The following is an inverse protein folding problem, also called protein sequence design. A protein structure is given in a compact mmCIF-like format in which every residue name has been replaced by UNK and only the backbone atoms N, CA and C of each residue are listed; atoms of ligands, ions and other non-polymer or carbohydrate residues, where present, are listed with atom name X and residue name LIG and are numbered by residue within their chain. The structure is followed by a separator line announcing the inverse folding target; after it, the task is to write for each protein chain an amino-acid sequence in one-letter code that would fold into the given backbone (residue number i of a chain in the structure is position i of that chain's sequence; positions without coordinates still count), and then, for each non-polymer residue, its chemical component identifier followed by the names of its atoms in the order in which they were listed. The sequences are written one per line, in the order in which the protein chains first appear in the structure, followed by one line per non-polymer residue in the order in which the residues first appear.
data_IF_853344723256
#
_entry.id   IF_853344723256
#
_cell.length_a   1.000
_cell.length_b   1.000
_cell.length_c   1.000
_cell.angle_alpha   90.00
_cell.angle_beta   90.00
_cell.angle_gamma   90.00
#
_symmetry.space_group_name_H-M   'P 1'
#
loop_
_entity.id
_entity.type
_entity.pdbx_description
1 polymer ?
#
# COMPACT_ATOMS: atom_id res chain seq x y z
N UNK A 1 -65.66 12.11 -11.12
CA UNK A 1 -64.57 12.48 -11.48
C UNK A 1 -63.24 13.15 -10.32
N UNK A 2 -64.21 13.82 -9.87
CA UNK A 2 -63.21 14.71 -7.86
C UNK A 2 -62.29 13.47 -7.39
N UNK A 3 -62.98 12.66 -7.29
CA UNK A 3 -62.58 11.56 -6.14
C UNK A 3 -61.20 11.03 -6.65
N UNK A 4 -61.05 10.43 -7.82
CA UNK A 4 -60.16 10.28 -8.72
C UNK A 4 -58.81 11.23 -8.67
N UNK A 5 -59.08 12.39 -9.11
CA UNK A 5 -58.28 13.60 -9.11
C UNK A 5 -57.33 14.16 -7.98
N UNK A 6 -58.09 13.40 -6.77
CA UNK A 6 -57.73 13.58 -4.90
C UNK A 6 -56.95 12.42 -4.94
N UNK A 7 -57.48 11.17 -5.03
CA UNK A 7 -56.11 10.08 -5.03
C UNK A 7 -54.54 10.24 -6.20
N UNK A 8 -54.98 10.95 -7.15
CA UNK A 8 -54.00 10.64 -7.67
C UNK A 8 -52.76 11.86 -7.54
N UNK A 9 -53.43 13.11 -6.91
CA UNK A 9 -52.73 14.27 -6.53
C UNK A 9 -52.13 13.47 -4.96
N UNK A 10 -52.51 12.66 -4.12
CA UNK A 10 -52.06 12.20 -3.06
C UNK A 10 -51.27 11.00 -3.30
N UNK A 11 -51.24 10.06 -4.42
CA UNK A 11 -49.89 9.53 -4.46
C UNK A 11 -48.68 9.99 -5.39
N UNK A 12 -48.75 11.13 -6.45
CA UNK A 12 -48.23 12.28 -6.25
C UNK A 12 -47.15 13.15 -5.42
N UNK A 13 -47.83 13.00 -4.60
CA UNK A 13 -47.41 13.93 -3.42
C UNK A 13 -46.46 12.97 -2.52
N UNK A 14 -47.09 11.74 -2.25
CA UNK A 14 -46.42 10.62 -1.52
C UNK A 14 -45.02 10.10 -2.29
N UNK A 15 -45.57 10.31 -3.82
CA UNK A 15 -44.02 10.29 -4.87
C UNK A 15 -43.27 10.95 -4.46
N UNK A 16 -43.36 12.45 -4.44
CA UNK A 16 -42.60 13.78 -4.25
C UNK A 16 -41.91 13.69 -2.99
N UNK A 17 -42.31 12.91 -1.76
CA UNK A 17 -41.90 12.94 -0.68
C UNK A 17 -40.71 11.88 -0.35
N UNK A 18 -41.40 10.96 -0.87
CA UNK A 18 -40.44 9.63 -1.17
C UNK A 18 -39.26 9.98 -1.76
N UNK A 19 -39.09 10.93 -2.82
CA UNK A 19 -38.12 11.37 -3.86
C UNK A 19 -37.07 12.16 -3.17
N UNK A 20 -37.57 13.13 -1.60
CA UNK A 20 -36.81 14.01 -0.97
C UNK A 20 -35.55 13.29 -0.47
N UNK A 21 -35.93 12.54 0.53
CA UNK A 21 -34.96 11.54 1.08
C UNK A 21 -33.56 11.13 0.35
N UNK A 22 -33.91 10.80 -1.12
CA UNK A 22 -32.96 10.36 -1.43
C UNK A 22 -32.01 11.80 -2.61
N UNK A 23 -32.66 12.67 -2.52
CA UNK A 23 -32.35 14.27 -3.02
C UNK A 23 -31.32 14.26 -1.62
N UNK A 24 -31.62 14.57 -0.91
CA UNK A 24 -31.27 14.88 0.05
C UNK A 24 -30.20 14.30 0.87
N UNK A 25 -29.87 13.01 0.59
CA UNK A 25 -29.24 11.91 0.59
C UNK A 25 -27.53 12.08 -0.05
N UNK A 26 -28.08 12.90 -1.30
CA UNK A 26 -26.79 13.82 -2.75
C UNK A 26 -26.16 14.68 -2.41
N UNK A 27 -26.77 15.41 -1.26
CA UNK A 27 -25.87 17.09 -0.58
C UNK A 27 -25.61 16.57 0.75
N UNK A 28 -26.00 16.06 1.53
CA UNK A 28 -25.57 15.66 2.62
C UNK A 28 -24.86 14.10 2.73
N UNK A 29 -23.48 14.48 3.88
CA UNK A 29 -22.97 13.16 4.20
C UNK A 29 -23.59 12.26 5.18
N UNK A 30 -24.62 12.46 5.82
CA UNK A 30 -24.88 12.55 7.05
C UNK A 30 -24.03 12.03 8.42
N UNK A 31 -24.43 11.38 9.66
CA UNK A 31 -23.66 11.45 10.61
C UNK A 31 -22.53 9.82 10.38
N UNK A 32 -21.46 10.23 10.84
CA UNK A 32 -20.38 9.10 11.03
C UNK A 32 -21.23 8.20 12.17
N UNK A 33 -20.93 6.70 11.50
CA UNK A 33 -21.13 5.26 11.84
C UNK A 33 -20.01 4.69 11.20
N UNK A 34 -20.33 3.53 12.51
CA UNK A 34 -19.17 2.42 12.68
C UNK A 34 -19.63 1.29 12.12
N UNK A 35 -19.55 0.47 11.03
CA UNK A 35 -20.04 -0.57 10.78
C UNK A 35 -18.83 -1.92 10.98
N UNK A 36 -19.24 -3.46 11.28
CA UNK A 36 -17.99 -4.38 11.25
C UNK A 36 -18.19 -5.24 9.97
N UNK A 37 -17.72 -5.15 9.38
CA UNK A 37 -17.25 -6.04 8.61
C UNK A 37 -17.05 -7.61 8.79
N UNK A 38 -17.57 -8.92 8.72
CA UNK A 38 -16.72 -10.28 8.78
C UNK A 38 -16.80 -10.56 7.50
N UNK A 39 -15.27 -10.96 7.51
CA UNK A 39 -14.54 -11.61 6.16
C UNK A 39 -14.65 -13.14 6.28
N UNK A 40 -15.35 -13.22 5.12
CA UNK A 40 -15.55 -15.03 4.61
C UNK A 40 -14.05 -15.52 4.74
N UNK A 41 -13.40 -15.07 4.16
CA UNK A 41 -12.09 -16.32 4.04
C UNK A 41 -10.72 -14.96 4.18
N UNK A 42 -9.92 -15.80 4.16
CA UNK A 42 -8.18 -15.25 4.38
C UNK A 42 -7.56 -14.42 3.07
N UNK A 43 -6.64 -13.42 3.57
CA UNK A 43 -6.11 -12.39 3.03
C UNK A 43 -4.50 -12.45 2.93
N UNK A 44 -4.37 -12.62 2.09
CA UNK A 44 -3.02 -12.23 2.52
C UNK A 44 -2.17 -10.65 1.33
N UNK A 45 -2.83 -10.43 0.92
CA UNK A 45 -2.52 -8.97 -0.14
C UNK A 45 -3.60 -8.24 0.05
N UNK A 46 -3.53 -7.13 -0.37
CA UNK A 46 -4.68 -5.52 0.19
C UNK A 46 -4.38 -4.46 -1.33
N UNK A 47 -5.39 -4.66 -1.86
CA UNK A 47 -5.63 -3.57 -3.11
C UNK A 47 -6.40 -2.26 -2.61
N UNK A 48 -6.10 -1.15 -2.30
CA UNK A 48 -6.12 0.16 -1.94
C UNK A 48 -6.81 0.94 -3.12
N UNK A 49 -7.84 1.25 -3.25
CA UNK A 49 -8.07 2.87 -4.01
C UNK A 49 -9.09 3.27 -3.59
N UNK A 50 -8.84 5.16 -4.52
CA UNK A 50 -9.83 6.62 -4.38
C UNK A 50 -9.35 6.58 -3.39
N UNK A 51 -9.96 7.25 -2.41
CA UNK A 51 -10.18 7.86 -1.04
C UNK A 51 -10.72 7.34 0.03
N UNK A 52 -9.83 6.13 0.51
CA UNK A 52 -10.10 5.19 2.12
C UNK A 52 -8.81 5.54 2.57
N UNK A 53 -8.88 6.02 3.99
CA UNK A 53 -7.54 5.81 4.65
C UNK A 53 -7.71 4.24 5.58
N UNK A 54 -6.65 3.70 5.32
CA UNK A 54 -6.31 2.43 6.16
C UNK A 54 -5.48 2.33 7.54
N UNK A 55 -5.88 1.75 8.65
CA UNK A 55 -5.03 1.85 9.57
C UNK A 55 -5.02 0.21 9.16
N UNK A 56 -3.88 -0.33 9.52
CA UNK A 56 -3.45 -1.97 9.22
C UNK A 56 -3.17 -2.30 10.84
N UNK A 57 -3.82 -3.12 11.90
CA UNK A 57 -3.90 -3.89 12.69
C UNK A 57 -3.28 -5.38 12.82
N UNK A 58 -2.26 -6.36 13.38
CA UNK A 58 -2.02 -7.13 13.05
C UNK A 58 -2.73 -7.89 14.29
N UNK A 59 -3.94 -9.00 13.79
CA UNK A 59 -4.33 -9.57 14.40
C UNK A 59 -4.96 -11.20 13.73
N UNK A 60 -4.92 -12.09 14.97
CA UNK A 60 -4.91 -13.48 14.37
C UNK A 60 -6.56 -14.00 14.04
N UNK A 61 -7.38 -13.03 14.02
CA UNK A 61 -8.69 -13.18 13.37
C UNK A 61 -8.83 -11.63 12.61
N UNK A 62 -8.97 -12.17 11.55
CA UNK A 62 -9.19 -11.40 10.30
C UNK A 62 -10.66 -10.61 10.31
N UNK A 63 -10.93 -9.43 10.28
CA UNK A 63 -11.65 -8.65 10.20
C UNK A 63 -11.67 -7.15 9.86
N UNK A 64 -13.05 -6.46 9.54
CA UNK A 64 -12.89 -4.94 8.96
C UNK A 64 -13.54 -4.09 9.59
N UNK A 65 -12.98 -2.94 10.07
CA UNK A 65 -13.95 -2.02 10.74
C UNK A 65 -13.97 -0.85 10.16
N UNK A 66 -15.20 -0.21 9.75
CA UNK A 66 -15.41 0.69 8.97
C UNK A 66 -16.19 2.13 9.31
N UNK A 67 -15.50 3.11 9.60
CA UNK A 67 -16.10 4.09 10.34
C UNK A 67 -16.31 5.25 9.05
N UNK A 68 -17.37 5.90 8.71
CA UNK A 68 -17.66 6.84 7.88
C UNK A 68 -18.69 7.42 7.66
N UNK A 69 -19.62 8.69 6.81
CA UNK A 69 -20.94 9.05 7.12
C UNK A 69 -22.16 7.93 6.55
N UNK A 70 -23.23 8.17 6.81
CA UNK A 70 -24.00 6.83 6.73
C UNK A 70 -24.90 6.98 5.03
N UNK A 71 -24.48 8.22 4.59
CA UNK A 71 -24.89 8.09 2.94
C UNK A 71 -23.58 7.66 2.47
N UNK A 72 -22.56 7.01 2.77
CA UNK A 72 -21.22 6.76 1.60
C UNK A 72 -20.75 5.57 1.81
N UNK A 73 -21.55 4.64 3.45
CA UNK A 73 -21.21 3.47 3.49
C UNK A 73 -21.39 2.20 2.70
N UNK A 74 -22.25 2.07 2.11
CA UNK A 74 -22.68 1.71 1.36
C UNK A 74 -21.88 1.27 0.07
N UNK A 75 -21.30 2.24 -0.18
CA UNK A 75 -20.48 2.75 -1.91
C UNK A 75 -19.19 2.74 -1.57
N UNK A 76 -18.64 2.05 0.26
CA UNK A 76 -17.37 1.72 0.68
C UNK A 76 -17.40 0.21 0.09
N UNK A 77 -16.79 -0.09 -0.55
CA UNK A 77 -16.75 -1.56 -0.72
C UNK A 77 -15.78 -2.33 -0.41
N UNK A 78 -15.39 -3.66 0.39
CA UNK A 78 -14.49 -4.66 0.73
C UNK A 78 -14.87 -5.69 0.13
N UNK A 79 -13.94 -6.29 -0.63
CA UNK A 79 -14.12 -7.44 -1.27
C UNK A 79 -13.20 -8.65 -1.04
N UNK A 80 -12.79 -9.45 -1.13
CA UNK A 80 -11.94 -10.73 -1.20
C UNK A 80 -12.25 -11.41 -2.65
N UNK A 81 -10.94 -11.30 -3.64
CA UNK A 81 -10.78 -12.37 -4.65
C UNK A 81 -9.91 -12.95 -4.50
N UNK A 82 -9.85 -14.66 -4.68
CA UNK A 82 -8.07 -15.10 -4.02
C UNK A 82 -8.52 -14.82 -3.32
N UNK A 83 -6.96 -14.30 -3.08
CA UNK A 83 -5.89 -14.29 -1.77
C UNK A 83 -5.71 -12.68 -1.42
N UNK A 84 -6.31 -11.55 -2.20
CA UNK A 84 -6.67 -9.74 -2.24
C UNK A 84 -7.55 -9.80 -1.47
N UNK A 85 -8.05 -8.80 -0.40
CA UNK A 85 -8.88 -8.02 -0.42
C UNK A 85 -8.69 -6.49 -1.53
N UNK A 86 -9.64 -6.53 -2.16
CA UNK A 86 -9.86 -5.03 -2.59
C UNK A 86 -11.10 -4.21 -1.38
N UNK A 87 -9.91 -2.87 -1.67
CA UNK A 87 -10.80 -1.96 -1.00
C UNK A 87 -11.02 -0.59 -1.76
N UNK A 88 -12.41 -0.29 -1.98
CA UNK A 88 -12.86 0.41 -2.94
C UNK A 88 -13.74 1.71 -2.14
N UNK A 89 -13.66 3.17 -2.43
CA UNK A 89 -14.82 4.46 -2.39
C UNK A 89 -15.82 4.03 -3.52
N UNK A 90 -16.69 3.85 -3.87
CA UNK A 90 -17.22 3.83 -5.42
C UNK A 90 -18.74 5.07 -5.16
N UNK A 91 -18.37 6.29 -4.41
CA UNK A 91 -19.01 6.93 -4.32
C UNK A 91 -18.55 8.21 -4.97
N UNK A 92 -19.72 8.16 -5.28
CA UNK A 92 -20.47 9.82 -6.92
C UNK A 92 -20.56 10.72 -6.60
N UNK A 93 -20.79 11.94 -7.21
CA UNK A 93 -20.97 12.87 -6.99
C UNK A 93 -20.54 14.20 -5.86
N UNK A 94 -18.99 13.38 -5.31
CA UNK A 94 -18.50 13.71 -4.21
C UNK A 94 -18.63 15.87 -4.08
N UNK A 95 -18.41 15.96 -5.61
CA UNK A 95 -18.24 17.65 -5.48
C UNK A 95 -19.85 18.20 -5.14
N UNK A 96 -20.68 17.43 -5.04
CA UNK A 96 -22.14 18.11 -4.50
C UNK A 96 -22.28 18.00 -3.03
N UNK A 97 -21.25 17.32 -2.03
CA UNK A 97 -21.14 17.09 -0.76
C UNK A 97 -20.07 18.59 -0.41
N UNK A 98 -20.34 18.26 1.06
CA UNK A 98 -18.95 18.82 1.79
C UNK A 98 -17.84 17.83 1.77
N UNK A 99 -16.95 18.39 1.55
CA UNK A 99 -15.65 17.63 1.87
C UNK A 99 -14.92 17.59 3.41
N UNK A 100 -15.84 17.73 4.11
CA UNK A 100 -15.25 17.55 5.72
C UNK A 100 -15.92 16.32 5.92
N UNK A 101 -15.23 15.08 5.34
CA UNK A 101 -15.56 13.96 6.30
C UNK A 101 -14.45 13.25 5.24
N UNK A 102 -14.21 11.75 6.81
CA UNK A 102 -13.06 10.96 6.58
C UNK A 102 -13.97 9.41 6.26
N UNK A 103 -13.30 8.67 5.58
CA UNK A 103 -13.55 7.63 5.37
C UNK A 103 -12.29 6.56 5.81
N UNK A 104 -12.48 6.19 7.03
CA UNK A 104 -11.33 5.40 7.42
C UNK A 104 -11.38 3.91 7.68
N UNK A 105 -10.74 3.11 7.48
CA UNK A 105 -11.09 1.82 7.46
C UNK A 105 -9.50 0.90 8.37
N UNK A 106 -10.19 0.49 8.89
CA UNK A 106 -8.96 -0.37 10.25
C UNK A 106 -9.40 -1.81 9.77
N UNK A 107 -8.00 -2.92 8.98
CA UNK A 107 -8.22 -3.88 8.55
C UNK A 107 -7.28 -4.65 9.45
N UNK A 108 -8.37 -5.34 10.32
CA UNK A 108 -6.81 -6.62 11.22
C UNK A 108 -6.90 -7.32 10.09
N UNK A 109 -5.77 -8.15 10.05
CA UNK A 109 -4.75 -8.94 9.25
C UNK A 109 -4.19 -9.77 10.25
N UNK A 110 -3.70 -11.19 9.65
CA UNK A 110 -2.96 -12.21 10.62
C UNK A 110 -1.44 -12.12 9.31
N UNK A 111 -1.42 -12.25 8.56
CA UNK A 111 -0.36 -11.99 7.62
C UNK A 111 -0.32 -11.65 6.54
N UNK A 112 0.65 -10.54 5.94
CA UNK A 112 0.35 -10.05 4.95
C UNK A 112 2.22 -9.82 3.65
N UNK A 113 1.25 -9.96 2.15
CA UNK A 113 2.91 -10.34 1.49
C UNK A 113 2.64 -9.28 0.61
N UNK A 114 1.65 -8.38 0.62
CA UNK A 114 1.46 -7.48 -0.74
C UNK A 114 0.38 -5.99 -0.27
N UNK A 115 0.84 -5.07 -0.32
CA UNK A 115 -0.14 -4.01 -0.50
C UNK A 115 0.25 -3.66 -2.06
N UNK A 116 -0.93 -3.22 -2.96
CA UNK A 116 -1.05 -2.09 -4.01
C UNK A 116 -2.07 -0.83 -3.70
N UNK A 117 -1.31 -0.05 -3.93
CA UNK A 117 -1.79 1.27 -3.12
C UNK A 117 -1.72 2.26 -4.71
N UNK A 118 -3.39 2.52 -4.50
CA UNK A 118 -3.81 3.41 -5.56
C UNK A 118 -4.79 4.26 -5.31
N UNK A 119 -4.30 5.38 -4.02
CA UNK A 119 -5.15 5.75 -3.39
C UNK A 119 -4.90 7.29 -2.90
N UNK A 120 -5.80 8.40 -2.58
CA UNK A 120 -5.60 9.48 -1.95
C UNK A 120 -6.06 9.19 -0.67
N UNK A 121 -6.58 8.40 -0.23
CA UNK A 121 -6.45 8.17 1.97
C UNK A 121 -5.29 7.80 2.32
N UNK A 122 -4.99 8.23 3.43
CA UNK A 122 -3.74 7.69 3.56
C UNK A 122 -3.35 5.94 4.27
N UNK A 123 -2.58 5.85 4.50
CA UNK A 123 -2.38 3.87 4.43
C UNK A 123 -0.78 4.12 5.84
N UNK A 124 -1.92 3.81 6.73
CA UNK A 124 -0.59 3.12 8.46
C UNK A 124 -0.97 1.98 8.79
N UNK A 125 0.01 1.53 10.08
CA UNK A 125 0.15 0.62 10.62
C UNK A 125 -0.11 1.03 12.19
N UNK A 126 -0.44 0.00 12.86
CA UNK A 126 -0.24 -0.19 14.36
C UNK A 126 1.06 -0.50 14.70
N UNK A 127 1.39 -2.00 14.11
CA UNK A 127 2.14 -2.71 14.52
C UNK A 127 3.35 -2.86 13.52
N UNK A 128 4.11 -3.21 13.61
CA UNK A 128 5.33 -3.87 12.72
C UNK A 128 4.78 -4.96 11.91
N UNK A 129 4.57 -4.92 10.52
CA UNK A 129 4.38 -5.80 9.75
C UNK A 129 5.58 -6.53 9.21
N UNK A 130 5.68 -8.11 10.00
CA UNK A 130 6.49 -9.36 9.48
C UNK A 130 6.40 -9.60 8.38
N UNK A 131 6.26 -9.19 7.12
CA UNK A 131 5.43 -10.16 5.72
C UNK A 131 5.13 -11.52 6.12
N UNK A 132 5.30 -12.09 4.87
CA UNK A 132 4.72 -13.27 5.14
C UNK A 132 6.11 -14.60 4.52
N UNK A 133 5.96 -15.45 5.52
CA UNK A 133 7.38 -16.43 5.60
C UNK A 133 7.23 -17.68 3.97
N UNK A 134 8.01 -16.96 3.15
CA UNK A 134 7.87 -17.70 1.74
C UNK A 134 9.43 -18.36 1.71
N UNK A 135 9.30 -19.90 1.21
CA UNK A 135 10.54 -20.27 0.54
C UNK A 135 11.42 -20.11 -0.53
N UNK A 136 12.44 -19.38 -0.66
CA UNK A 136 13.19 -19.56 -1.87
C UNK A 136 14.22 -20.63 -2.48
N UNK A 137 14.08 -21.03 -2.93
CA UNK A 137 14.52 -22.14 -3.96
C UNK A 137 15.85 -21.76 -4.87
N UNK A 138 17.27 -21.11 -4.38
CA UNK A 138 18.51 -21.21 -5.28
C UNK A 138 18.69 -22.49 -5.63
N UNK A 139 19.02 -22.57 -7.03
CA UNK A 139 19.49 -23.69 -8.01
C UNK A 139 20.67 -23.37 -8.55
N UNK A 140 21.99 -23.53 -7.99
CA UNK A 140 23.34 -23.10 -8.06
C UNK A 140 23.58 -24.39 -9.26
N UNK A 141 24.09 -23.82 -10.59
CA UNK A 141 24.80 -24.86 -11.61
C UNK A 141 25.98 -24.73 -11.54
N UNK A 142 27.12 -25.08 -11.05
CA UNK A 142 28.29 -25.45 -11.44
C UNK A 142 29.44 -26.36 -12.45
N UNK A 143 29.73 -25.64 -13.36
CA UNK A 143 30.26 -26.50 -14.57
C UNK A 143 31.69 -26.80 -14.15
N UNK A 144 32.12 -27.64 -13.90
CA UNK A 144 33.83 -27.11 -14.10
C UNK A 144 34.27 -28.34 -15.17
N UNK A 145 35.08 -27.93 -15.81
CA UNK A 145 35.59 -28.12 -17.12
C UNK A 145 36.95 -28.64 -17.19
N UNK A 146 37.32 -29.43 -16.75
CA UNK A 146 39.04 -29.96 -16.94
C UNK A 146 38.99 -30.69 -18.45
N UNK A 147 40.42 -30.61 -18.69
CA UNK A 147 40.77 -31.32 -19.94
C UNK A 147 40.45 -32.34 -20.23
N UNK A 148 39.83 -33.02 -19.62
CA UNK A 148 39.72 -34.90 -19.78
C UNK A 148 38.37 -34.90 -19.03
N UNK A 149 37.88 -34.17 -18.32
CA UNK A 149 36.02 -34.32 -17.68
C UNK A 149 35.61 -33.42 -17.70
N UNK A 150 33.64 -33.14 -17.68
CA UNK A 150 32.89 -31.94 -17.36
C UNK A 150 32.45 -32.61 -16.27
N UNK A 151 32.37 -32.03 -14.90
CA UNK A 151 31.72 -32.53 -13.90
C UNK A 151 30.47 -31.25 -13.51
N UNK A 152 29.37 -31.78 -13.47
CA UNK A 152 28.14 -30.68 -13.11
C UNK A 152 27.95 -30.82 -12.09
N UNK A 153 28.18 -30.22 -10.89
CA UNK A 153 27.97 -30.01 -9.41
C UNK A 153 26.13 -28.89 -9.58
N UNK A 154 25.45 -29.73 -8.98
CA UNK A 154 23.73 -29.24 -8.71
C UNK A 154 23.79 -29.05 -7.26
N UNK A 155 23.74 -27.52 -6.60
CA UNK A 155 23.62 -27.37 -5.46
C UNK A 155 21.91 -26.80 -5.02
N UNK A 156 21.25 -27.37 -4.40
CA UNK A 156 19.81 -26.71 -4.15
C UNK A 156 19.95 -26.33 -2.77
N UNK A 157 19.52 -24.92 -2.65
CA UNK A 157 19.41 -23.85 -1.46
C UNK A 157 18.41 -23.79 -1.23
N UNK A 158 17.28 -24.39 0.03
CA UNK A 158 16.42 -23.69 0.46
C UNK A 158 16.52 -22.95 1.76
N UNK A 159 15.97 -21.53 1.33
CA UNK A 159 16.10 -20.36 2.34
C UNK A 159 14.28 -20.22 2.65
N UNK A 160 13.80 -19.79 3.95
CA UNK A 160 13.01 -19.11 4.62
C UNK A 160 13.18 -17.60 4.76
N UNK A 161 12.31 -16.84 3.89
CA UNK A 161 12.20 -15.31 4.73
C UNK A 161 10.40 -14.81 4.82
N UNK A 162 10.79 -13.76 5.50
CA UNK A 162 9.58 -13.10 5.56
C UNK A 162 10.11 -12.09 4.45
N UNK A 163 9.11 -12.29 3.59
CA UNK A 163 8.63 -10.55 2.63
C UNK A 163 7.43 -9.97 2.66
N UNK A 164 8.02 -8.93 2.36
CA UNK A 164 6.93 -7.76 1.93
C UNK A 164 6.84 -6.95 0.74
N UNK A 165 6.16 -6.62 0.28
CA UNK A 165 6.11 -5.61 -1.23
C UNK A 165 4.87 -4.49 -1.09
N UNK A 166 5.47 -3.57 -1.41
CA UNK A 166 4.73 -2.66 -1.80
C UNK A 166 4.57 -1.81 -2.61
N UNK A 167 3.65 -2.08 -3.39
CA UNK A 167 3.33 -1.55 -4.66
C UNK A 167 2.48 0.02 -4.69
N UNK A 168 3.15 1.34 -5.05
CA UNK A 168 2.81 2.48 -5.27
C UNK A 168 2.19 2.50 -6.47
N UNK A 169 0.99 2.41 -7.06
CA UNK A 169 0.81 2.34 -8.57
C UNK A 169 0.05 3.48 -9.37
N UNK A 170 -0.55 4.21 -8.05
CA UNK A 170 -1.06 5.82 -8.32
C UNK A 170 -1.15 6.56 -6.62
N UNK A 171 -1.57 7.47 -6.82
CA UNK A 171 -2.29 8.28 -5.46
C UNK A 171 -1.36 9.17 -4.94
N UNK A 172 -2.21 9.83 -3.96
CA UNK A 172 -1.44 11.12 -3.30
C UNK A 172 -1.38 11.05 -2.09
N UNK A 173 -1.88 10.16 -1.49
CA UNK A 173 -2.44 9.45 0.04
C UNK A 173 -0.76 9.53 0.95
N UNK A 174 -0.56 9.51 2.53
CA UNK A 174 0.73 9.55 2.49
C UNK A 174 0.75 8.06 3.27
N UNK A 175 1.79 7.38 3.20
CA UNK A 175 2.39 5.62 3.51
C UNK A 175 3.15 5.66 4.93
N UNK A 176 2.90 5.65 6.09
CA UNK A 176 3.20 5.30 7.02
C UNK A 176 3.42 4.06 7.57
N UNK A 177 4.72 3.10 7.41
CA UNK A 177 4.50 1.42 7.70
C UNK A 177 5.83 1.17 8.56
N UNK A 178 5.27 0.94 9.86
CA UNK A 178 6.56 0.08 10.38
C UNK A 178 6.76 -1.40 10.04
N UNK A 179 7.98 -1.81 9.39
CA UNK A 179 8.42 -3.00 9.08
C UNK A 179 9.37 -3.63 10.47
N UNK A 180 9.36 -5.37 10.01
CA UNK A 180 10.21 -6.01 10.92
C UNK A 180 9.93 -7.55 10.08
N UNK A 181 10.66 -7.40 8.85
CA UNK A 181 10.71 -8.67 8.14
C UNK A 181 12.37 -8.84 7.40
N UNK A 182 12.47 -10.02 6.77
CA UNK A 182 14.07 -10.25 6.19
C UNK A 182 14.04 -9.42 5.25
N UNK A 183 12.98 -9.43 4.15
CA UNK A 183 13.52 -8.65 2.48
C UNK A 183 12.21 -7.72 2.56
N UNK A 184 12.07 -6.49 2.26
CA UNK A 184 10.95 -5.76 1.37
C UNK A 184 11.81 -4.63 0.11
N UNK A 185 10.44 -5.30 -0.76
CA UNK A 185 10.43 -4.86 -1.85
C UNK A 185 9.30 -3.59 -1.97
N UNK A 186 9.98 -1.88 -2.32
CA UNK A 186 8.95 -0.93 -2.67
C UNK A 186 9.20 -0.09 -4.05
N UNK A 187 7.98 -0.65 -4.60
CA UNK A 187 7.94 0.27 -6.09
C UNK A 187 7.33 1.22 -6.30
N UNK A 188 7.53 2.56 -6.47
CA UNK A 188 6.59 3.76 -6.80
C UNK A 188 6.39 3.81 -8.59
N UNK A 189 5.29 3.43 -8.42
CA UNK A 189 4.92 3.51 -9.71
C UNK A 189 4.73 5.03 -10.70
N UNK A 190 4.06 5.42 -10.03
CA UNK A 190 3.20 6.84 -10.30
C UNK A 190 2.45 7.24 -8.92
N UNK A 191 2.44 8.67 -9.14
CA UNK A 191 1.70 9.60 -7.44
C UNK A 191 2.53 10.15 -6.98
N UNK A 192 2.93 11.23 -6.27
CA UNK A 192 3.12 11.55 -5.43
C UNK A 192 3.14 11.55 -3.95
N UNK A 193 2.65 10.38 -3.58
CA UNK A 193 2.70 9.95 -2.33
C UNK A 193 4.39 10.22 -1.39
N UNK A 194 3.98 10.78 -0.56
CA UNK A 194 5.13 10.55 1.09
C UNK A 194 5.14 9.10 1.31
N UNK A 195 6.23 8.30 1.24
CA UNK A 195 6.48 7.02 2.14
C UNK A 195 7.36 7.38 3.27
N UNK A 196 6.48 7.06 4.54
CA UNK A 196 7.64 7.02 5.27
C UNK A 196 7.69 5.34 6.25
N UNK A 197 8.71 4.51 5.75
CA UNK A 197 9.18 3.16 6.39
C UNK A 197 10.10 3.32 7.86
N UNK A 198 9.61 2.52 8.36
CA UNK A 198 10.58 2.39 10.08
C UNK A 198 10.35 1.07 10.20
N UNK A 199 11.42 0.89 11.32
CA UNK A 199 11.76 -0.89 11.81
C UNK A 199 13.21 -1.04 10.86
N UNK A 200 12.79 -2.74 10.72
CA UNK A 200 14.01 -3.65 11.11
C UNK A 200 14.04 -4.10 9.62
N UNK A 201 15.10 -4.37 9.09
CA UNK A 201 15.11 -5.22 7.81
C UNK A 201 16.40 -6.40 8.11
N UNK A 202 15.98 -7.52 8.12
CA UNK A 202 17.07 -8.67 8.41
C UNK A 202 18.17 -8.75 7.23
N UNK A 203 17.34 -8.59 5.88
CA UNK A 203 17.68 -8.61 4.45
C UNK A 203 18.35 -7.30 4.00
N UNK A 204 17.32 -7.62 2.72
CA UNK A 204 17.69 -6.30 1.76
C UNK A 204 16.31 -5.54 1.37
N UNK A 205 16.27 -4.25 1.67
CA UNK A 205 15.80 -3.10 1.56
C UNK A 205 15.57 -2.73 -0.24
N UNK A 206 14.61 -3.11 -0.90
CA UNK A 206 14.21 -2.72 -2.40
C UNK A 206 13.58 -1.71 -2.57
N UNK A 207 14.19 -0.55 -3.19
CA UNK A 207 13.10 0.94 -3.40
C UNK A 207 13.66 1.28 -5.27
N UNK A 208 13.10 1.07 -5.78
CA UNK A 208 12.59 1.44 -6.60
C UNK A 208 11.46 2.37 -6.84
N UNK A 209 12.39 3.96 -7.40
CA UNK A 209 11.75 5.63 -7.41
C UNK A 209 11.23 5.62 -8.67
N UNK A 210 10.36 5.39 -9.63
CA UNK A 210 9.82 5.94 -11.05
C UNK A 210 8.53 7.07 -10.75
N UNK A 211 8.25 7.64 -9.76
CA UNK A 211 7.26 8.67 -9.74
C UNK A 211 7.96 10.23 -8.47
N UNK A 212 6.62 10.65 -8.81
CA UNK A 212 7.31 12.09 -7.55
C UNK A 212 7.30 11.78 -6.06
N UNK A 213 7.32 10.46 -5.72
CA UNK A 213 6.94 10.89 -3.62
C UNK A 213 8.40 11.04 -3.47
N UNK A 214 8.69 11.13 -2.26
CA UNK A 214 9.75 11.28 -1.09
C UNK A 214 9.75 10.23 -0.59
N UNK A 215 10.74 9.36 -0.39
CA UNK A 215 10.91 8.54 0.66
C UNK A 215 11.71 8.50 1.67
N UNK A 216 10.80 8.50 2.85
CA UNK A 216 11.53 8.26 4.10
C UNK A 216 12.10 7.00 5.01
N UNK A 217 12.87 6.31 4.75
CA UNK A 217 13.30 5.05 5.07
C UNK A 217 14.72 5.67 5.94
N UNK A 218 14.94 6.58 6.09
CA UNK A 218 15.94 6.87 7.61
C UNK A 218 15.81 5.93 9.05
N UNK A 219 14.59 5.75 9.17
CA UNK A 219 14.50 4.69 10.17
C UNK A 219 14.24 3.19 10.17
N UNK A 220 14.33 2.53 8.86
CA UNK A 220 14.31 1.62 8.61
C UNK A 220 15.73 0.84 8.77
N UNK A 221 16.08 -0.02 9.69
CA UNK A 221 17.23 -0.27 9.71
C UNK A 221 17.24 -1.69 9.21
N UNK A 222 18.09 -1.31 7.68
CA UNK A 222 18.50 -2.38 6.93
C UNK A 222 19.99 -3.10 6.49
N UNK A 223 20.03 -4.39 6.39
CA UNK A 223 21.60 -4.92 6.29
C UNK A 223 22.05 -4.46 4.88
N UNK A 224 21.15 -4.72 3.64
CA UNK A 224 21.25 -4.16 2.69
C UNK A 224 19.94 -3.52 2.16
N UNK A 225 20.46 -2.53 1.29
CA UNK A 225 20.07 -1.13 0.46
C UNK A 225 20.03 -1.29 -0.56
N UNK A 226 19.29 -1.18 -1.69
CA UNK A 226 19.60 -1.17 -2.78
C UNK A 226 18.05 0.22 -3.56
N UNK A 227 18.83 1.40 -3.79
CA UNK A 227 18.19 2.32 -4.34
C UNK A 227 18.23 1.95 -6.02
N UNK A 228 17.02 2.16 -6.49
CA UNK A 228 17.00 2.61 -8.10
C UNK A 228 16.22 3.90 -8.62
N UNK A 229 16.67 4.58 -8.95
CA UNK A 229 16.04 6.36 -8.96
C UNK A 229 15.34 6.61 -10.58
N UNK A 230 14.73 6.48 -10.97
CA UNK A 230 14.41 8.11 -12.17
C UNK A 230 13.60 8.89 -11.56
N UNK A 231 13.83 9.11 -10.19
CA UNK A 231 12.78 10.23 -9.82
C UNK A 231 13.47 11.70 -9.16
N UNK A 232 12.69 12.63 -9.69
CA UNK A 232 13.46 14.04 -9.40
C UNK A 232 13.77 14.50 -8.21
N UNK A 233 12.73 13.33 -7.03
CA UNK A 233 12.92 14.09 -5.45
C UNK A 233 14.15 12.58 -4.91
N UNK A 234 13.94 13.18 -3.36
CA UNK A 234 14.60 12.32 -2.86
C UNK A 234 14.78 11.01 -2.55
N UNK A 235 15.49 10.21 -2.27
CA UNK A 235 15.33 9.18 -1.09
C UNK A 235 16.86 9.07 0.11
N UNK A 236 15.77 8.91 1.48
CA UNK A 236 16.61 8.91 3.04
C UNK A 236 16.18 7.27 3.07
N UNK A 237 17.93 6.73 3.46
CA UNK A 237 17.73 5.67 4.11
C UNK A 237 18.87 5.28 4.68
N UNK A 238 18.66 3.76 5.44
CA UNK A 238 19.39 3.48 6.51
C UNK A 238 20.03 2.02 5.89
N UNK A 239 21.91 2.00 5.75
CA UNK A 239 22.28 0.53 5.40
C UNK A 239 23.35 0.50 6.33
N UNK A 240 23.22 -0.63 6.84
CA UNK A 240 24.42 -1.38 7.97
C UNK A 240 25.75 -1.76 7.30
N UNK A 241 25.54 -2.51 5.85
CA UNK A 241 26.55 -3.42 5.23
C UNK A 241 26.92 -3.20 4.12
N UNK A 242 25.52 -2.68 3.12
CA UNK A 242 26.16 -2.40 1.88
C UNK A 242 24.92 -1.52 1.24
N UNK A 243 24.83 -0.42 0.62
CA UNK A 243 24.16 0.46 -0.34
C UNK A 243 24.42 0.07 -1.74
N UNK A 244 23.92 -0.37 -2.63
CA UNK A 244 23.55 -0.04 -3.61
C UNK A 244 23.02 1.19 -4.20
N UNK A 245 23.37 2.31 -4.94
CA UNK A 245 22.31 3.40 -5.71
C UNK A 245 22.88 3.31 -6.93
N UNK A 246 21.54 3.56 -8.08
CA UNK A 246 21.24 3.39 -9.36
C UNK A 246 20.35 5.29 -9.22
N UNK A 247 21.16 5.98 -10.02
CA UNK A 247 20.29 7.22 -10.01
C UNK A 247 20.63 7.83 -11.24
N UNK A 248 19.37 7.72 -12.26
CA UNK A 248 19.00 7.93 -13.43
C UNK A 248 18.19 9.45 -13.99
N UNK A 249 18.07 10.20 -12.44
CA UNK A 249 17.60 11.25 -12.44
C UNK A 249 18.44 11.70 -11.53
N UNK A 250 17.62 13.62 -11.16
CA UNK A 250 18.15 14.69 -10.38
C UNK A 250 17.99 14.46 -8.89
N UNK A 251 17.66 13.59 -8.51
CA UNK A 251 16.71 13.09 -7.31
C UNK A 251 18.17 12.59 -6.25
N UNK A 252 18.69 13.19 -5.14
CA UNK A 252 19.46 12.81 -4.69
C UNK A 252 18.68 11.07 -3.64
N UNK A 253 20.22 10.69 -3.55
CA UNK A 253 20.02 9.28 -2.13
C UNK A 253 20.99 9.74 -1.07
N UNK A 254 20.54 9.95 0.24
CA UNK A 254 20.93 10.40 1.48
C UNK A 254 20.97 9.27 2.64
N UNK A 255 21.83 8.53 3.12
CA UNK A 255 21.73 7.60 3.60
C UNK A 255 22.81 7.73 5.03
N UNK A 256 22.25 6.96 6.18
CA UNK A 256 22.39 6.80 7.35
C UNK A 256 23.34 5.71 7.31
N UNK A 257 24.54 4.72 8.35
CA UNK A 257 25.32 3.80 8.45
C UNK A 257 26.58 4.37 8.16
N UNK A 258 27.36 3.24 8.23
CA UNK A 258 29.18 3.22 7.33
C UNK A 258 28.47 1.69 6.42
N UNK A 259 28.10 2.12 5.78
CA UNK A 259 27.76 0.62 4.62
C UNK A 259 29.08 0.59 2.91
N UNK A 260 29.35 -0.38 3.36
CA UNK A 260 30.04 -0.74 1.67
C UNK A 260 28.89 0.68 0.64
N UNK A 261 29.29 1.53 -0.28
CA UNK A 261 28.52 2.59 -0.63
C UNK A 261 29.24 1.89 -2.40
N UNK A 262 28.19 1.55 -2.90
CA UNK A 262 28.43 1.06 -4.75
C UNK A 262 27.39 2.01 -5.38
N UNK A 263 27.67 3.07 -6.29
CA UNK A 263 26.76 4.30 -7.04
C UNK A 263 27.05 3.99 -8.27
N UNK A 264 26.18 4.13 -9.54
CA UNK A 264 26.29 4.10 -10.60
C UNK A 264 24.96 5.65 -10.84
N UNK A 265 25.78 6.74 -11.18
CA UNK A 265 25.04 8.19 -11.59
C UNK A 265 25.69 8.40 -12.50
N UNK A 266 24.81 7.99 -13.80
CA UNK A 266 24.58 8.42 -15.18
C UNK A 266 24.44 9.79 -15.24
N UNK A 267 22.95 10.24 -14.38
CA UNK A 267 22.91 11.96 -13.74
C UNK A 267 23.26 12.50 -13.38
N UNK A 268 22.92 13.71 -12.65
CA UNK A 268 23.58 15.08 -11.95
C UNK A 268 23.17 14.42 -10.45
N UNK A 269 21.76 13.70 -10.35
CA UNK A 269 21.69 12.42 -8.57
C UNK A 269 23.25 12.49 -8.19
N UNK A 270 22.98 12.74 -6.53
CA UNK A 270 24.33 12.52 -6.09
C UNK A 270 23.91 11.41 -4.46
N UNK A 271 25.09 11.13 -4.14
CA UNK A 271 24.69 9.99 -2.83
C UNK A 271 25.12 10.86 -1.75
N UNK A 272 24.65 10.91 -0.35
CA UNK A 272 25.41 11.54 0.39
C UNK A 272 25.11 11.12 1.78
N UNK A 273 25.76 11.37 2.87
CA UNK A 273 26.23 10.79 3.97
C UNK A 273 25.28 11.36 5.21
N UNK A 274 24.41 11.09 5.84
CA UNK A 274 23.72 11.88 6.94
C UNK A 274 24.40 11.88 7.97
#
# INVERSE_FOLDING_TARGET
MKRNTVAILFILVSLMVASCSKVEALFSNGEPITEQRELKHRFIAISMYNNVNVKLVHDSLPRLELTCPENLIEKVTTEIDGDTLYIKNENDYNWLRSYDYSIDLTVYYDSLRLINFASVGDLRCSDSIKGMLEMKIDTEISIDTTETSIDTTWSIDTTWAHNFNLNINEGCGDIDLALDCDNVRTNFGNGTSEVTLRGNVGGLAEILMRSYGVVHAENLNSNFVRVQSHSTNDAYVWARTRLTVWLYSIGNVYYKGNPEVIKVCPSDGQVFRL
#
